data_IF_811439145965
#
_entry.id   IF_811439145965
#
_cell.length_a   1.000
_cell.length_b   1.000
_cell.length_c   1.000
_cell.angle_alpha   90.00
_cell.angle_beta   90.00
_cell.angle_gamma   90.00
#
_symmetry.space_group_name_H-M   'P 1'
#
loop_
_entity.id
_entity.type
_entity.pdbx_description
1 polymer ?
#
# COMPACT_ATOMS: atom_id res chain seq x y z
N UNK A 1 -15.82 -21.17 27.26
CA UNK A 1 -15.25 -19.55 27.51
C UNK A 1 -14.77 -18.77 26.46
N UNK A 2 -15.33 -17.82 26.02
CA UNK A 2 -15.31 -17.04 25.36
C UNK A 2 -13.68 -16.86 25.27
N UNK A 3 -12.67 -16.77 24.49
CA UNK A 3 -11.41 -17.06 24.37
C UNK A 3 -11.60 -14.87 24.42
N UNK A 4 -10.33 -14.76 25.38
CA UNK A 4 -10.37 -13.08 25.95
C UNK A 4 -9.89 -12.92 24.68
N UNK A 5 -10.48 -11.62 24.43
CA UNK A 5 -10.28 -10.37 23.23
C UNK A 5 -9.05 -10.21 23.76
N UNK A 6 -7.75 -10.68 22.51
CA UNK A 6 -6.10 -10.18 22.77
C UNK A 6 -6.91 -8.78 22.34
N UNK A 7 -5.96 -8.11 23.42
CA UNK A 7 -5.48 -6.79 23.13
C UNK A 7 -5.07 -6.39 22.27
N UNK A 8 -4.94 -5.82 21.36
CA UNK A 8 -3.35 -5.38 20.34
C UNK A 8 -3.04 -4.09 20.69
N UNK A 9 -3.65 -3.23 21.58
CA UNK A 9 -3.11 -2.14 21.77
C UNK A 9 -2.03 -1.98 22.46
N UNK A 10 -0.85 -2.54 21.99
CA UNK A 10 0.33 -2.72 22.69
C UNK A 10 1.01 -2.00 21.72
N UNK A 11 1.68 -0.65 22.87
CA UNK A 11 3.07 0.02 22.65
C UNK A 11 4.01 0.03 21.96
N UNK A 12 4.43 -1.25 22.69
CA UNK A 12 6.09 -2.14 22.63
C UNK A 12 5.85 -2.40 21.04
N UNK A 13 4.35 -3.81 20.97
CA UNK A 13 4.93 -3.93 19.53
C UNK A 13 4.91 -2.85 18.39
N UNK A 14 3.74 -2.07 18.36
CA UNK A 14 3.92 -0.83 17.84
C UNK A 14 5.31 -0.10 17.65
N UNK A 15 6.28 0.32 18.69
CA UNK A 15 7.42 0.85 18.22
C UNK A 15 8.36 -0.26 17.69
N UNK A 16 8.05 -1.58 18.03
CA UNK A 16 8.81 -2.52 17.67
C UNK A 16 8.68 -3.09 15.55
N UNK A 17 7.61 -2.39 15.85
CA UNK A 17 7.04 -2.70 14.09
C UNK A 17 7.62 -1.40 13.16
N UNK A 18 7.51 -0.28 14.19
CA UNK A 18 8.53 1.25 13.36
C UNK A 18 9.66 0.81 13.55
N UNK A 19 10.23 -0.10 14.16
CA UNK A 19 11.50 -0.28 14.00
C UNK A 19 12.05 -1.00 13.00
N UNK A 20 11.58 -2.18 12.40
CA UNK A 20 11.22 -3.22 11.49
C UNK A 20 11.74 -2.11 10.17
N UNK A 21 10.48 -1.35 9.64
CA UNK A 21 10.28 -0.60 8.71
C UNK A 21 11.62 0.76 8.66
N UNK A 22 12.52 1.38 9.49
CA UNK A 22 13.47 2.05 9.93
C UNK A 22 14.45 1.04 9.53
N UNK A 23 14.79 0.06 10.08
CA UNK A 23 15.83 -0.79 9.77
C UNK A 23 16.22 -1.32 7.93
N UNK A 24 14.86 -1.30 7.45
CA UNK A 24 14.94 -1.76 6.37
C UNK A 24 15.06 -0.45 5.03
N UNK A 25 14.46 0.83 5.72
CA UNK A 25 14.85 1.88 4.91
C UNK A 25 16.33 2.26 5.57
N UNK A 26 17.32 2.03 6.18
CA UNK A 26 18.44 2.46 6.86
C UNK A 26 19.34 1.40 5.93
N UNK A 27 18.84 0.30 5.92
CA UNK A 27 19.87 -0.97 4.96
C UNK A 27 19.95 -0.63 3.25
N UNK A 28 18.55 0.18 2.32
CA UNK A 28 18.45 0.39 1.49
C UNK A 28 19.11 1.75 1.06
N UNK A 29 19.08 2.70 2.01
CA UNK A 29 19.57 3.88 1.72
C UNK A 29 21.07 3.99 1.23
N UNK A 30 22.24 3.54 1.75
CA UNK A 30 23.27 3.35 0.75
C UNK A 30 23.40 2.96 -0.67
N UNK A 31 22.05 2.18 -1.18
CA UNK A 31 21.97 1.87 -2.48
C UNK A 31 21.34 2.60 -3.36
N UNK A 32 20.54 4.25 -2.75
CA UNK A 32 19.79 4.90 -3.55
C UNK A 32 20.65 5.45 -4.22
N UNK A 33 20.42 5.99 -5.98
CA UNK A 33 20.86 6.14 -7.11
C UNK A 33 22.10 5.45 -7.54
N UNK A 34 22.14 4.32 -7.22
CA UNK A 34 23.34 3.23 -7.76
C UNK A 34 22.87 2.23 -8.66
N UNK A 35 21.60 2.12 -9.05
CA UNK A 35 21.66 1.92 -10.44
C UNK A 35 21.28 0.52 -10.18
N UNK A 36 21.28 -0.22 -9.16
CA UNK A 36 21.04 -1.69 -8.59
C UNK A 36 19.89 -1.67 -7.64
N UNK A 37 18.54 -2.23 -8.51
CA UNK A 37 17.21 -2.78 -7.80
C UNK A 37 17.59 -3.76 -7.27
N UNK A 38 17.55 -4.97 -7.30
CA UNK A 38 17.90 -6.17 -6.41
C UNK A 38 18.75 -5.75 -5.53
N UNK A 39 20.26 -5.34 -5.07
CA UNK A 39 20.70 -5.22 -3.98
C UNK A 39 19.83 -3.98 -2.72
N UNK A 40 19.33 -3.19 -3.59
CA UNK A 40 18.68 -2.35 -2.85
C UNK A 40 17.27 -3.17 -2.04
N UNK A 41 16.71 -4.03 -2.76
CA UNK A 41 15.42 -5.06 -2.31
C UNK A 41 16.30 -5.88 -1.31
N UNK A 42 17.22 -6.29 -1.67
CA UNK A 42 17.56 -7.77 -1.29
C UNK A 42 18.12 -7.32 0.82
N UNK A 43 19.08 -5.96 0.41
CA UNK A 43 19.40 -5.30 1.81
C UNK A 43 17.96 -4.75 2.90
N UNK A 44 16.61 -4.55 2.14
CA UNK A 44 15.92 -4.13 3.02
C UNK A 44 15.39 -5.57 3.38
N UNK A 45 14.60 -6.55 2.59
CA UNK A 45 14.42 -7.67 2.97
C UNK A 45 15.22 -8.39 4.46
N UNK A 46 16.26 -8.26 4.00
CA UNK A 46 17.14 -9.05 5.14
C UNK A 46 17.36 -7.75 6.36
N UNK A 47 17.09 -7.12 6.37
CA UNK A 47 17.07 -6.04 7.56
C UNK A 47 15.44 -5.97 8.11
N UNK A 48 14.13 -5.75 7.45
CA UNK A 48 13.49 -6.17 7.58
C UNK A 48 12.85 -7.44 8.34
N UNK A 49 13.16 -8.37 8.06
CA UNK A 49 13.24 -9.80 8.48
C UNK A 49 14.02 -10.13 9.72
N UNK A 50 15.26 -9.77 9.68
CA UNK A 50 15.71 -10.08 10.77
C UNK A 50 15.63 -8.52 12.13
N UNK A 51 14.79 -7.57 12.23
CA UNK A 51 14.09 -6.90 13.02
C UNK A 51 12.83 -7.81 13.53
N UNK A 52 12.23 -8.40 12.27
CA UNK A 52 10.72 -8.98 12.66
C UNK A 52 10.73 -9.94 13.41
N UNK A 53 12.15 -10.93 13.16
CA UNK A 53 12.38 -12.07 13.74
C UNK A 53 13.07 -10.97 15.49
N UNK A 54 13.08 -10.09 16.14
CA UNK A 54 12.86 -10.14 17.14
C UNK A 54 11.80 -9.31 18.14
N UNK A 55 10.88 -9.63 17.29
CA UNK A 55 9.37 -9.36 18.19
C UNK A 55 9.03 -10.82 18.57
N UNK A 56 8.57 -10.40 19.59
CA UNK A 56 7.41 -11.02 20.44
C UNK A 56 5.89 -11.39 19.86
N UNK A 57 5.89 -12.03 18.88
CA UNK A 57 4.79 -12.33 18.04
C UNK A 57 4.90 -13.68 17.51
N UNK A 58 3.39 -14.44 17.43
CA UNK A 58 3.55 -15.41 16.61
C UNK A 58 3.12 -14.91 14.95
N UNK A 59 3.91 -14.57 13.89
CA UNK A 59 3.82 -13.70 12.80
C UNK A 59 3.54 -14.61 11.47
N UNK A 60 2.76 -14.95 10.58
CA UNK A 60 2.23 -15.25 9.53
C UNK A 60 2.34 -14.10 8.32
N UNK A 61 3.22 -14.23 7.37
CA UNK A 61 3.85 -13.28 6.21
C UNK A 61 2.20 -13.56 5.15
N UNK A 62 1.41 -12.62 5.02
CA UNK A 62 -0.11 -13.28 4.24
C UNK A 62 0.43 -12.39 2.96
N UNK A 63 0.90 -11.42 2.82
CA UNK A 63 1.61 -10.96 1.86
C UNK A 63 3.20 -10.37 1.90
N UNK A 64 4.10 -10.74 1.09
CA UNK A 64 5.64 -10.57 1.02
C UNK A 64 5.95 -10.75 -0.09
N UNK A 65 7.10 -10.84 -0.44
CA UNK A 65 8.20 -11.01 -1.84
C UNK A 65 7.81 -11.88 -2.76
N UNK A 66 6.69 -12.67 -2.18
CA UNK A 66 5.88 -13.74 -2.93
C UNK A 66 6.09 -15.37 -2.18
N UNK A 67 5.50 -15.84 -3.35
CA UNK A 67 5.23 -18.04 -3.03
C UNK A 67 6.53 -18.17 -2.98
N UNK A 68 6.91 -19.10 -2.28
CA UNK A 68 8.03 -19.86 -1.17
C UNK A 68 8.86 -20.37 -2.05
N UNK A 69 8.35 -21.09 -3.22
CA UNK A 69 9.25 -21.43 -4.54
C UNK A 69 9.92 -20.04 -5.35
N UNK A 70 9.32 -18.94 -4.80
CA UNK A 70 9.95 -17.79 -5.69
C UNK A 70 10.48 -16.54 -4.96
N UNK A 71 10.79 -16.78 -3.53
CA UNK A 71 11.51 -16.17 -2.78
C UNK A 71 11.73 -16.65 -1.73
N UNK A 72 12.92 -16.56 -1.39
CA UNK A 72 14.20 -17.32 -0.17
C UNK A 72 13.04 -16.70 1.16
N UNK A 73 13.23 -15.35 1.52
CA UNK A 73 12.70 -14.91 2.84
C UNK A 73 10.93 -13.87 2.64
N UNK A 74 10.62 -13.64 3.56
CA UNK A 74 9.09 -12.86 3.55
C UNK A 74 8.41 -13.38 2.80
N UNK A 75 8.37 -14.72 2.08
CA UNK A 75 7.37 -15.73 1.44
C UNK A 75 6.38 -15.56 2.01
N UNK A 76 5.09 -15.70 1.02
CA UNK A 76 3.46 -16.00 1.57
C UNK A 76 3.48 -17.73 2.67
N UNK A 77 3.06 -17.30 3.63
CA UNK A 77 2.98 -18.15 4.71
C UNK A 77 4.40 -18.00 5.63
N UNK A 78 5.73 -17.91 5.89
CA UNK A 78 6.56 -17.50 6.66
C UNK A 78 5.69 -17.23 7.82
N UNK A 79 6.46 -17.83 8.72
CA UNK A 79 6.29 -17.59 10.31
C UNK A 79 7.24 -16.68 10.65
N UNK A 80 7.11 -15.20 11.15
CA UNK A 80 8.10 -14.44 11.85
C UNK A 80 7.93 -14.41 13.09
N UNK A 81 8.80 -13.52 13.72
CA UNK A 81 8.77 -12.89 15.54
C UNK A 81 9.77 -14.34 16.21
N UNK A 82 9.71 -14.09 17.31
CA UNK A 82 10.30 -15.43 18.12
C UNK A 82 8.94 -16.79 18.62
N UNK A 83 7.50 -16.10 18.22
CA UNK A 83 6.88 -17.64 18.41
C UNK A 83 6.21 -17.54 19.51
N UNK A 84 6.51 -16.65 20.60
CA UNK A 84 5.35 -16.03 21.61
C UNK A 84 4.86 -15.16 21.42
N UNK A 85 3.74 -14.39 22.17
CA UNK A 85 3.09 -13.33 21.65
C UNK A 85 1.81 -13.74 20.96
N UNK A 86 1.11 -13.26 20.54
CA UNK A 86 -0.08 -13.02 20.02
C UNK A 86 0.23 -13.49 18.52
N UNK A 87 -0.60 -13.96 17.73
CA UNK A 87 -0.72 -14.15 16.21
C UNK A 87 -1.49 -12.98 15.63
N UNK A 88 -0.57 -12.98 14.86
CA UNK A 88 -0.99 -11.26 13.66
C UNK A 88 -0.72 -12.21 12.22
N UNK A 89 -1.20 -11.59 11.32
CA UNK A 89 -1.15 -11.50 9.93
C UNK A 89 -0.21 -10.20 9.62
N UNK A 90 1.13 -10.66 8.80
CA UNK A 90 1.98 -9.66 8.22
C UNK A 90 1.61 -9.03 7.06
N UNK A 91 1.38 -7.74 6.42
CA UNK A 91 1.62 -7.61 4.71
C UNK A 91 3.06 -6.80 5.17
N UNK A 92 3.54 -6.83 4.05
CA UNK A 92 4.87 -6.14 4.03
C UNK A 92 5.47 -6.04 2.63
N UNK A 93 6.29 -4.91 2.29
CA UNK A 93 6.85 -4.68 1.27
C UNK A 93 7.55 -4.49 1.66
N UNK A 94 9.04 -4.55 1.66
CA UNK A 94 10.41 -4.15 2.53
C UNK A 94 11.36 -3.12 1.68
N UNK A 95 10.94 -3.18 0.51
CA UNK A 95 11.05 -1.64 -0.55
C UNK A 95 10.33 -1.27 -1.90
N UNK A 96 9.06 -0.80 -1.56
CA UNK A 96 7.97 -0.58 -2.67
C UNK A 96 8.89 0.62 -3.20
N UNK A 97 8.74 0.61 -4.70
CA UNK A 97 9.66 1.24 -5.61
C UNK A 97 11.65 0.92 -5.69
N UNK A 98 11.60 -0.28 -5.92
CA UNK A 98 13.07 -0.74 -6.01
C UNK A 98 13.90 0.49 -7.21
N UNK A 99 12.80 0.26 -8.63
CA UNK A 99 13.04 1.38 -9.26
C UNK A 99 13.66 2.77 -9.12
N UNK A 100 12.78 3.43 -8.22
CA UNK A 100 12.19 4.48 -7.94
C UNK A 100 13.77 4.93 -6.98
N UNK A 101 14.45 3.97 -6.06
CA UNK A 101 15.67 3.68 -5.10
C UNK A 101 16.54 3.62 -6.01
N UNK A 102 16.76 2.82 -6.81
CA UNK A 102 18.13 2.35 -7.44
C UNK A 102 18.40 3.91 -8.34
N UNK A 103 17.59 4.53 -8.67
CA UNK A 103 17.10 5.71 -9.55
C UNK A 103 17.23 7.05 -8.60
N UNK A 104 17.61 6.84 -7.72
CA UNK A 104 17.04 8.66 -6.69
C UNK A 104 15.78 9.29 -7.36
N UNK A 105 14.75 8.69 -7.29
CA UNK A 105 13.36 9.14 -7.71
C UNK A 105 12.29 9.45 -6.32
N UNK A 106 11.53 10.01 -6.25
CA UNK A 106 10.99 10.38 -5.23
C UNK A 106 9.91 9.22 -4.82
N UNK A 107 9.38 8.95 -3.28
CA UNK A 107 8.22 8.16 -3.43
C UNK A 107 8.80 6.33 -3.15
N UNK A 108 9.98 6.23 -3.11
CA UNK A 108 10.52 4.59 -2.64
C UNK A 108 10.22 4.81 -1.10
N UNK A 109 9.87 3.64 -0.63
CA UNK A 109 9.50 4.20 1.21
C UNK A 109 9.42 2.45 1.55
N UNK A 110 9.49 1.24 2.93
CA UNK A 110 9.73 0.52 3.24
C UNK A 110 8.47 0.50 4.06
N UNK A 111 7.59 -0.48 3.93
CA UNK A 111 6.27 -0.75 4.79
C UNK A 111 5.76 -2.06 5.27
N UNK A 112 5.52 -1.84 6.18
CA UNK A 112 5.03 -3.11 7.12
C UNK A 112 3.53 -3.19 7.61
N UNK A 113 2.53 -3.50 7.51
CA UNK A 113 1.39 -3.79 8.24
C UNK A 113 1.37 -4.72 9.33
N UNK A 114 0.46 -5.13 10.36
CA UNK A 114 0.01 -5.78 10.96
C UNK A 114 -1.27 -5.90 11.51
N UNK A 115 -2.03 -7.31 11.51
CA UNK A 115 -2.99 -7.16 12.05
C UNK A 115 -3.62 -8.36 12.79
N UNK A 116 -4.76 -8.16 13.34
CA UNK A 116 -5.11 -9.78 14.46
C UNK A 116 -4.92 -11.03 13.16
N UNK A 117 -4.66 -12.46 13.42
CA UNK A 117 -4.33 -13.28 12.65
C UNK A 117 -5.85 -13.60 12.01
N UNK A 118 -6.25 -13.52 10.26
CA UNK A 118 -7.25 -13.62 9.96
C UNK A 118 -7.69 -12.87 9.32
N UNK A 119 -7.41 -11.22 9.77
CA UNK A 119 -7.95 -10.36 9.56
C UNK A 119 -7.90 -9.91 7.58
N UNK A 120 -6.62 -9.44 7.13
CA UNK A 120 -6.17 -9.12 6.32
C UNK A 120 -6.71 -10.28 4.90
N UNK A 121 -6.68 -9.39 3.70
CA UNK A 121 -6.88 -10.22 2.61
C UNK A 121 -5.80 -10.77 2.76
N UNK A 122 -5.90 -11.81 1.75
CA UNK A 122 -4.45 -12.87 1.03
C UNK A 122 -5.08 -12.79 -0.19
N UNK A 123 -4.19 -11.81 -0.62
CA UNK A 123 -3.98 -10.93 -2.28
C UNK A 123 -3.56 -12.15 -2.94
N UNK A 124 -3.94 -12.81 -3.87
CA UNK A 124 -2.83 -13.28 -5.17
C UNK A 124 -1.86 -12.47 -5.91
N UNK A 125 -0.86 -13.00 -6.42
CA UNK A 125 -0.18 -11.80 -7.14
C UNK A 125 -0.85 -11.52 -8.46
N UNK A 126 -1.76 -10.78 -8.54
CA UNK A 126 -2.92 -10.07 -9.66
C UNK A 126 -2.79 -8.59 -9.71
N UNK A 127 -3.33 -8.17 -10.67
CA UNK A 127 -3.56 -6.74 -10.67
C UNK A 127 -5.25 -6.22 -9.98
N UNK A 128 -5.13 -5.26 -8.96
CA UNK A 128 -6.11 -5.03 -8.57
C UNK A 128 -6.40 -3.40 -8.84
N UNK A 129 -7.86 -3.09 -9.40
CA UNK A 129 -8.11 -1.75 -9.66
C UNK A 129 -8.41 -1.28 -8.30
N UNK A 130 -7.68 -0.29 -8.11
CA UNK A 130 -7.83 1.06 -6.72
C UNK A 130 -8.35 2.28 -6.67
N UNK A 131 -9.37 2.28 -5.79
CA UNK A 131 -10.09 3.93 -5.80
C UNK A 131 -10.10 4.30 -4.45
N UNK A 132 -9.09 5.16 -4.18
CA UNK A 132 -9.09 5.54 -2.80
C UNK A 132 -9.29 7.41 -2.69
N UNK A 133 -9.86 7.82 -1.59
CA UNK A 133 -9.93 9.21 -0.96
C UNK A 133 -9.64 8.98 1.02
N UNK A 134 -9.04 10.15 0.96
CA UNK A 134 -8.62 10.71 2.31
C UNK A 134 -10.09 10.60 3.52
N UNK A 135 -9.76 11.09 4.87
CA UNK A 135 -10.77 11.21 5.63
C UNK A 135 -11.96 12.27 5.46
N UNK A 136 -12.97 12.46 6.26
CA UNK A 136 -14.24 13.56 6.73
C UNK A 136 -15.00 13.39 5.18
N UNK A 137 -15.22 12.15 4.77
CA UNK A 137 -16.23 12.25 3.32
C UNK A 137 -17.13 11.43 3.91
N UNK A 138 -18.14 11.10 3.69
CA UNK A 138 -19.29 10.13 3.63
C UNK A 138 -18.93 8.71 3.49
N UNK A 139 -19.31 7.73 4.20
CA UNK A 139 -19.06 6.01 3.52
C UNK A 139 -19.55 6.40 2.41
N UNK A 140 -18.83 5.43 1.08
CA UNK A 140 -19.36 5.30 -0.57
C UNK A 140 -19.54 7.05 -1.29
N UNK A 141 -19.33 8.02 -0.98
CA UNK A 141 -18.84 9.05 -1.75
C UNK A 141 -18.39 8.72 -2.84
N UNK A 142 -17.40 7.84 -3.25
CA UNK A 142 -17.00 7.51 -4.63
C UNK A 142 -17.13 5.88 -4.50
N UNK A 143 -17.18 5.54 -5.38
CA UNK A 143 -17.34 4.09 -5.96
C UNK A 143 -16.72 3.52 -6.98
N UNK A 144 -16.32 2.22 -7.01
CA UNK A 144 -15.69 2.07 -8.47
C UNK A 144 -17.04 1.46 -9.43
N UNK A 145 -18.08 1.84 -9.31
CA UNK A 145 -19.17 1.24 -10.05
C UNK A 145 -19.32 2.47 -11.00
N UNK A 146 -19.00 3.75 -10.78
CA UNK A 146 -18.99 5.28 -10.82
C UNK A 146 -17.91 5.24 -12.39
N UNK A 147 -18.13 6.00 -12.96
CA UNK A 147 -16.93 6.59 -14.23
C UNK A 147 -16.16 7.19 -13.54
N UNK A 148 -14.78 7.18 -14.08
CA UNK A 148 -13.82 8.23 -13.32
C UNK A 148 -14.20 9.70 -13.70
N UNK A 149 -14.59 10.46 -14.55
CA UNK A 149 -15.58 11.74 -14.60
C UNK A 149 -16.47 11.61 -13.15
N UNK A 150 -17.71 10.98 -12.74
CA UNK A 150 -18.58 10.64 -11.54
C UNK A 150 -17.85 10.98 -10.66
N UNK A 151 -16.90 9.95 -10.69
CA UNK A 151 -15.98 9.92 -9.28
C UNK A 151 -15.02 11.25 -8.86
N UNK A 152 -14.66 11.94 -9.55
CA UNK A 152 -13.89 13.45 -9.42
C UNK A 152 -15.12 14.34 -9.44
N UNK A 153 -16.29 14.44 -10.14
CA UNK A 153 -17.99 15.63 -9.42
C UNK A 153 -18.50 14.99 -8.59
N UNK A 154 -18.35 13.85 -8.13
CA UNK A 154 -18.52 13.62 -6.62
C UNK A 154 -17.77 14.33 -5.37
N UNK A 155 -16.66 13.89 -5.56
CA UNK A 155 -15.48 13.94 -4.49
C UNK A 155 -15.84 15.75 -4.90
N UNK A 156 -15.52 16.44 -5.83
CA UNK A 156 -15.97 17.82 -5.81
C UNK A 156 -16.92 18.19 -5.32
N UNK A 157 -17.84 17.58 -5.55
CA UNK A 157 -19.25 17.91 -4.54
C UNK A 157 -19.16 17.92 -2.92
N UNK A 158 -18.69 16.81 -2.44
CA UNK A 158 -18.35 16.54 -1.21
C UNK A 158 -17.82 17.68 -0.62
N UNK A 159 -16.62 17.94 -1.09
CA UNK A 159 -15.42 19.03 -0.84
C UNK A 159 -16.06 20.08 -1.40
N UNK A 160 -17.32 20.66 -1.97
CA UNK A 160 -17.47 22.04 -1.62
C UNK A 160 -16.78 22.75 -3.09
N UNK A 161 -16.03 22.25 -3.87
CA UNK A 161 -15.41 23.01 -4.41
C UNK A 161 -15.29 22.58 -5.86
N UNK A 162 -15.07 23.26 -7.01
CA UNK A 162 -14.86 22.44 -8.10
C UNK A 162 -14.18 21.56 -8.98
N UNK A 163 -14.22 21.17 -9.84
CA UNK A 163 -13.64 19.88 -10.29
C UNK A 163 -12.35 19.88 -10.81
N UNK A 164 -11.97 21.45 -11.27
CA UNK A 164 -10.61 21.94 -11.36
C UNK A 164 -9.88 21.65 -10.24
N UNK A 165 -10.51 22.08 -8.95
CA UNK A 165 -9.67 21.86 -7.79
C UNK A 165 -9.46 20.47 -7.06
N UNK A 166 -9.53 19.50 -7.91
CA UNK A 166 -9.81 17.84 -7.47
C UNK A 166 -8.70 17.63 -8.30
N UNK A 167 -7.10 16.85 -7.46
CA UNK A 167 -5.98 16.41 -8.22
C UNK A 167 -5.80 14.58 -7.75
N UNK A 168 -6.17 13.83 -9.23
CA UNK A 168 -5.74 12.98 -9.26
C UNK A 168 -4.47 12.50 -9.01
N UNK A 169 -4.61 11.37 -8.62
CA UNK A 169 -3.04 10.44 -8.18
C UNK A 169 -3.33 9.37 -9.30
N UNK A 170 -2.91 8.72 -10.49
CA UNK A 170 -2.62 7.71 -11.30
C UNK A 170 -1.42 7.34 -11.39
N UNK A 171 -0.94 5.69 -11.88
CA UNK A 171 -0.12 5.90 -12.49
C UNK A 171 0.68 5.77 -13.75
N UNK A 172 0.92 6.07 -14.43
CA UNK A 172 1.73 6.42 -16.07
C UNK A 172 2.16 4.98 -16.33
N UNK A 173 0.59 4.57 -17.16
CA UNK A 173 0.70 3.05 -18.03
C UNK A 173 0.17 3.26 -18.36
N UNK A 174 -0.04 2.59 -20.07
CA UNK A 174 -0.41 2.86 -21.16
C UNK A 174 -1.95 1.78 -20.78
N UNK A 175 -2.57 1.52 -19.97
CA UNK A 175 -3.50 0.65 -19.16
C UNK A 175 -4.64 1.52 -18.59
N UNK A 176 -4.07 2.74 -18.49
CA UNK A 176 -4.79 3.90 -17.81
C UNK A 176 -4.53 4.86 -18.56
N UNK A 177 -4.74 5.14 -19.91
CA UNK A 177 -4.79 6.09 -20.78
C UNK A 177 -6.15 6.61 -21.24
N UNK A 178 -7.28 6.04 -20.80
CA UNK A 178 -8.79 5.98 -21.30
C UNK A 178 -9.30 6.47 -19.71
N UNK A 179 -8.67 6.12 -18.54
CA UNK A 179 -9.05 6.84 -17.13
C UNK A 179 -8.55 8.05 -17.22
N UNK A 180 -7.30 8.40 -17.99
CA UNK A 180 -6.65 9.11 -17.96
C UNK A 180 -7.09 10.62 -18.58
N UNK A 181 -7.95 10.46 -19.57
CA UNK A 181 -8.23 11.19 -20.71
C UNK A 181 -9.97 11.62 -19.97
N UNK A 182 -10.59 10.23 -19.56
CA UNK A 182 -12.11 10.93 -18.74
C UNK A 182 -12.05 11.68 -18.02
N UNK A 183 -10.74 11.67 -16.64
CA UNK A 183 -10.45 12.70 -16.14
C UNK A 183 -10.38 13.64 -16.09
N UNK A 184 -9.47 14.16 -17.16
CA UNK A 184 -8.70 15.44 -17.40
C UNK A 184 -9.87 16.16 -18.08
N UNK A 185 -10.90 15.36 -18.85
CA UNK A 185 -12.59 15.71 -19.60
C UNK A 185 -13.23 16.92 -18.25
N UNK A 186 -12.84 16.56 -16.92
CA UNK A 186 -13.40 17.16 -16.25
C UNK A 186 -12.82 18.58 -15.97
N UNK A 187 -11.52 19.16 -16.27
CA UNK A 187 -10.83 19.72 -16.00
C UNK A 187 -10.00 19.58 -14.26
N UNK A 188 -10.30 18.15 -13.86
CA UNK A 188 -9.50 18.17 -12.40
C UNK A 188 -7.73 18.18 -13.03
N UNK A 189 -7.13 18.13 -12.37
CA UNK A 189 -5.46 17.93 -12.57
C UNK A 189 -5.13 16.51 -12.27
N UNK A 190 -3.79 15.94 -12.46
CA UNK A 190 -3.43 14.72 -12.72
C UNK A 190 -1.81 14.52 -11.98
N UNK A 191 -1.71 13.76 -11.19
CA UNK A 191 -0.20 13.37 -11.02
C UNK A 191 -0.02 12.43 -11.36
N UNK A 192 0.70 12.56 -12.02
CA UNK A 192 1.57 10.62 -12.78
C UNK A 192 2.48 10.33 -11.65
N UNK A 193 2.71 9.26 -11.58
CA UNK A 193 3.60 8.76 -10.65
C UNK A 193 4.14 7.66 -11.94
N UNK A 194 5.33 6.87 -11.92
CA UNK A 194 6.10 5.78 -12.33
C UNK A 194 5.52 4.79 -11.72
N UNK A 195 6.07 4.52 -10.20
CA UNK A 195 5.90 3.73 -9.12
C UNK A 195 5.17 4.52 -8.22
N UNK A 196 5.25 3.47 -7.21
CA UNK A 196 5.01 4.13 -5.61
C UNK A 196 3.43 4.51 -5.56
N UNK A 197 2.73 3.17 -5.87
CA UNK A 197 1.04 3.48 -5.66
C UNK A 197 0.39 3.40 -3.97
N UNK A 198 1.41 2.76 -3.67
CA UNK A 198 0.60 2.47 -1.53
C UNK A 198 0.91 4.08 -1.22
N UNK A 199 2.33 4.99 -1.55
CA UNK A 199 2.63 6.22 -1.23
C UNK A 199 1.15 6.99 -1.94
N UNK A 200 0.91 6.67 -2.98
CA UNK A 200 -0.26 7.34 -4.24
C UNK A 200 -1.45 7.35 -3.46
N UNK A 201 -1.44 6.48 -2.74
CA UNK A 201 -2.79 6.19 -1.83
C UNK A 201 -2.75 7.05 -0.46
N UNK A 202 -1.80 6.73 0.38
CA UNK A 202 -1.63 7.13 1.40
C UNK A 202 -1.60 8.63 1.46
N UNK A 203 -1.38 9.51 0.30
CA UNK A 203 -1.01 10.49 0.10
C UNK A 203 -2.74 11.79 0.18
N UNK A 204 -3.56 10.33 -0.32
CA UNK A 204 -4.81 11.03 -0.14
C UNK A 204 -5.38 11.43 0.90
N UNK A 205 -5.06 11.02 2.58
CA UNK A 205 -5.27 11.24 3.04
C UNK A 205 -4.88 12.68 4.42
N UNK A 206 -3.99 13.50 3.84
CA UNK A 206 -3.47 14.36 3.61
C UNK A 206 -3.54 15.33 2.67
N UNK A 207 -4.32 15.32 1.81
CA UNK A 207 -4.44 16.26 0.71
C UNK A 207 -3.96 17.87 0.91
N UNK A 208 -4.36 18.49 2.25
CA UNK A 208 -3.54 19.86 2.10
C UNK A 208 -1.83 19.83 2.44
N UNK A 209 -1.66 18.55 2.92
CA UNK A 209 -0.20 18.33 2.55
C UNK A 209 0.44 18.17 1.03
N UNK A 210 0.04 16.79 0.86
CA UNK A 210 0.77 16.30 -0.34
C UNK A 210 -0.12 16.82 -1.86
N UNK A 211 -1.16 17.64 -2.14
CA UNK A 211 -2.12 18.21 -2.73
C UNK A 211 -2.86 16.95 -3.91
N UNK A 212 -2.96 15.56 -2.87
CA UNK A 212 -3.91 14.69 -3.69
C UNK A 212 -4.81 14.08 -3.29
N UNK A 213 -6.07 14.55 -3.87
CA UNK A 213 -7.33 14.06 -3.28
C UNK A 213 -7.88 12.99 -3.59
N UNK A 214 -7.20 12.42 -4.67
CA UNK A 214 -7.90 10.76 -4.59
C UNK A 214 -6.84 10.23 -5.83
N UNK A 215 -7.18 8.82 -5.13
CA UNK A 215 -6.09 7.71 -6.37
C UNK A 215 -6.90 7.14 -6.89
N UNK A 216 -6.50 6.60 -8.08
CA UNK A 216 -7.41 5.79 -9.16
C UNK A 216 -6.80 5.39 -10.15
N UNK A 217 -6.82 4.07 -10.24
CA UNK A 217 -5.95 3.06 -11.16
C UNK A 217 -5.92 1.61 -11.05
N UNK A 218 -5.27 0.85 -11.77
CA UNK A 218 -4.68 -0.81 -11.53
C UNK A 218 -3.10 -0.64 -11.05
N UNK A 219 -3.00 -1.54 -10.24
CA UNK A 219 -1.59 -1.91 -9.37
C UNK A 219 -1.34 -2.90 -8.70
N UNK A 220 -0.78 -3.69 -8.39
CA UNK A 220 -0.56 -4.59 -7.46
C UNK A 220 -1.53 -4.98 -6.50
N UNK A 221 -2.46 -6.04 -6.25
CA UNK A 221 -3.11 -6.74 -5.72
C UNK A 221 -1.99 -6.23 -3.94
N UNK A 222 -1.43 -6.86 -4.12
CA UNK A 222 -0.49 -6.91 -2.91
C UNK A 222 -0.58 -5.47 -2.02
N UNK A 223 -0.08 -4.98 -2.57
CA UNK A 223 0.39 -3.30 -2.60
C UNK A 223 -1.11 -2.54 -2.27
N UNK A 224 -1.87 -3.12 -2.74
CA UNK A 224 -3.27 -2.71 -2.53
C UNK A 224 -3.96 -2.99 -1.19
N UNK A 225 -3.86 -3.99 -0.13
CA UNK A 225 -3.71 -4.66 0.71
C UNK A 225 -2.81 -3.59 1.64
N UNK A 226 -1.96 -3.09 1.49
CA UNK A 226 -0.91 -2.50 2.48
C UNK A 226 -2.15 -0.96 2.51
N UNK A 227 -2.00 -0.96 1.48
CA UNK A 227 -2.84 1.07 0.88
C UNK A 227 -3.92 0.75 1.98
N UNK A 228 -4.76 -0.36 1.92
CA UNK A 228 -5.76 -0.22 2.67
C UNK A 228 -5.51 -0.47 4.08
N UNK A 229 -4.37 -1.26 4.65
CA UNK A 229 -4.47 -1.26 5.90
C UNK A 229 -3.76 -0.05 6.61
N UNK A 230 -2.90 0.83 5.59
CA UNK A 230 -2.47 2.50 5.76
C UNK A 230 -3.91 2.95 5.82
N UNK A 231 -4.53 3.25 4.99
CA UNK A 231 -5.67 4.21 4.59
C UNK A 231 -6.38 4.15 5.79
N UNK A 232 -6.99 2.98 6.26
CA UNK A 232 -8.00 2.59 7.03
C UNK A 232 -7.64 3.27 8.61
N UNK A 233 -6.61 3.09 9.10
CA UNK A 233 -5.28 3.82 10.14
C UNK A 233 -5.66 5.04 9.56
N UNK A 234 -5.86 5.68 9.07
CA UNK A 234 -5.91 7.20 8.97
C UNK A 234 -7.36 7.76 8.70
N UNK A 235 -7.95 7.03 8.65
CA UNK A 235 -9.46 7.20 8.72
C UNK A 235 -9.98 7.22 6.99
N UNK A 236 -9.26 7.18 6.18
CA UNK A 236 -9.91 7.24 4.93
C UNK A 236 -10.58 5.94 4.07
N UNK A 237 -10.90 6.09 3.01
CA UNK A 237 -11.48 4.95 2.16
C UNK A 237 -11.22 4.24 1.06
N UNK A 238 -11.13 3.28 0.75
CA UNK A 238 -10.64 2.36 -0.74
C UNK A 238 -11.37 1.35 -0.72
N UNK A 239 -11.84 1.26 -2.08
CA UNK A 239 -12.16 -0.04 -2.89
C UNK A 239 -10.96 -0.34 -3.71
N UNK A 240 -10.93 -1.75 -3.76
CA UNK A 240 -10.53 -2.80 -4.67
C UNK A 240 -10.94 -3.51 -5.71
N UNK A 241 -10.70 -4.13 -6.61
CA UNK A 241 -11.40 -4.91 -7.47
C UNK A 241 -10.25 -5.94 -8.26
N UNK A 242 -10.06 -7.26 -7.74
CA UNK A 242 -8.95 -8.15 -8.38
C UNK A 242 -9.44 -7.90 -10.28
N UNK A 243 -8.24 -7.92 -11.11
CA UNK A 243 -8.00 -7.91 -12.38
C UNK A 243 -6.91 -8.87 -12.21
N UNK A 244 -7.97 -10.59 -13.14
CA UNK A 244 -7.26 -11.48 -13.51
C UNK A 244 -6.84 -11.06 -14.79
N UNK A 245 -5.62 -11.23 -15.42
CA UNK A 245 -5.16 -11.47 -16.54
C UNK A 245 -5.62 -12.62 -18.02
N UNK A 246 -5.82 -13.74 -16.84
CA UNK A 246 -5.98 -14.63 -17.35
C UNK A 246 -6.86 -16.10 -16.94
N UNK A 247 -7.30 -17.29 -17.05
CA UNK A 247 -7.88 -17.73 -16.61
C UNK A 247 -7.03 -18.71 -15.47
N UNK A 248 -5.85 -18.73 -15.34
CA UNK A 248 -5.01 -19.37 -14.22
C UNK A 248 -4.27 -18.59 -13.16
N UNK A 249 -4.93 -17.46 -13.57
CA UNK A 249 -4.65 -16.36 -11.90
C UNK A 249 -6.23 -15.99 -11.60
#
# INVERSE_FOLDING_TARGET
MSPAKIDFNDRMLSLGLARVSEAAAIASADLVGRGDEKAADQAAVNAMREQLNKLDIAGVVVIGEGERDEAPMLYIGEEVGTGTGPGVDIALDPLEGTTLTAKDMPNALTVIAMGPRGSMLHAPDTYMEKLAIGPGYAIDTVTLDMSPAERVQALAAAKGCDCRDITVCILERPRHQAMIDEVRSTGASIRLITDGDVAGVMHCAEPAVTGIDMYMGTGGAPEGVLAAAALKCMGGQIYGRLVFRNEDE
#
